data_IF_287168754652
#
_entry.id   IF_287168754652
#
_cell.length_a   1.000
_cell.length_b   1.000
_cell.length_c   1.000
_cell.angle_alpha   90.00
_cell.angle_beta   90.00
_cell.angle_gamma   90.00
#
_symmetry.space_group_name_H-M   'P 1'
#
loop_
_entity.id
_entity.type
_entity.pdbx_description
1 polymer ?
#
# COMPACT_ATOMS: atom_id res chain seq x y z
N UNK A 1 -21.95 -6.83 -7.45
CA UNK A 1 -21.21 -5.70 -7.15
C UNK A 1 -21.33 -5.03 -8.31
N UNK A 2 -22.25 -3.81 -8.10
CA UNK A 2 -22.04 -2.71 -9.05
C UNK A 2 -20.19 -1.48 -8.75
N UNK A 3 -19.64 -0.78 -9.66
CA UNK A 3 -18.37 -0.10 -9.18
C UNK A 3 -18.82 0.92 -8.19
N UNK A 4 -20.11 1.24 -7.48
CA UNK A 4 -20.27 1.82 -6.30
C UNK A 4 -20.12 1.42 -5.47
N UNK A 5 -20.71 0.42 -5.32
CA UNK A 5 -21.24 -0.90 -4.20
C UNK A 5 -19.88 -1.21 -3.73
N UNK A 6 -19.02 -1.45 -4.74
CA UNK A 6 -17.19 -1.60 -4.83
C UNK A 6 -16.40 -0.87 -3.85
N UNK A 7 -16.85 0.71 -3.65
CA UNK A 7 -16.37 1.63 -3.57
C UNK A 7 -16.81 1.40 -2.52
N UNK A 8 -18.17 1.38 -2.02
CA UNK A 8 -18.40 1.78 -0.33
C UNK A 8 -18.00 0.60 0.58
N UNK A 9 -17.56 -0.60 0.00
CA UNK A 9 -17.35 -1.60 0.45
C UNK A 9 -16.21 -1.59 0.94
N UNK A 10 -15.21 -1.09 0.32
CA UNK A 10 -14.01 -0.63 0.27
C UNK A 10 -13.58 0.65 1.15
N UNK A 11 -14.33 1.73 1.17
CA UNK A 11 -14.26 2.57 2.26
C UNK A 11 -15.01 2.41 3.90
N UNK A 12 -16.06 1.47 3.66
CA UNK A 12 -16.68 1.10 5.19
C UNK A 12 -15.11 0.23 5.39
N UNK A 13 -14.78 -0.56 5.17
CA UNK A 13 -13.57 -1.81 5.31
C UNK A 13 -12.16 -0.43 5.82
N UNK A 14 -11.71 0.16 4.97
CA UNK A 14 -10.89 1.18 5.38
C UNK A 14 -11.12 2.16 6.12
N UNK A 15 -12.57 2.31 6.33
CA UNK A 15 -12.46 3.12 8.22
C UNK A 15 -12.95 2.46 9.56
N UNK A 16 -12.80 1.20 8.80
CA UNK A 16 -12.84 -0.22 10.39
C UNK A 16 -11.37 -0.77 10.28
N UNK A 17 -10.55 -0.11 9.86
CA UNK A 17 -9.06 -0.36 10.02
C UNK A 17 -8.41 0.90 9.62
N UNK A 18 -9.09 2.27 10.16
CA UNK A 18 -8.34 3.24 10.00
C UNK A 18 -7.13 3.10 11.68
N UNK A 19 -5.91 4.10 11.09
CA UNK A 19 -5.68 3.96 12.20
C UNK A 19 -5.91 5.37 13.58
N UNK A 20 -5.91 5.17 14.45
CA UNK A 20 -6.31 5.56 15.75
C UNK A 20 -5.95 7.38 15.13
N UNK A 21 -7.11 8.22 15.82
CA UNK A 21 -6.67 9.70 15.83
C UNK A 21 -5.87 10.46 15.93
N UNK A 22 -5.23 10.89 15.29
CA UNK A 22 -3.39 11.05 15.20
C UNK A 22 -2.24 10.34 15.38
N UNK A 23 -2.60 9.00 14.87
CA UNK A 23 -1.76 8.41 14.43
C UNK A 23 -1.32 8.35 13.08
N UNK A 24 -0.26 8.00 12.83
CA UNK A 24 0.79 8.08 11.39
C UNK A 24 0.05 6.99 10.47
N UNK A 25 -0.79 7.35 8.79
CA UNK A 25 -0.59 6.75 8.24
C UNK A 25 0.78 5.80 7.54
N UNK A 26 0.63 4.69 7.87
CA UNK A 26 1.62 3.61 7.50
C UNK A 26 1.58 3.18 5.95
N UNK A 27 2.40 4.13 4.84
CA UNK A 27 2.79 3.66 3.84
C UNK A 27 3.77 3.11 3.35
N UNK A 28 3.58 2.30 2.37
CA UNK A 28 4.66 1.28 1.65
C UNK A 28 4.87 1.27 0.51
N UNK A 29 6.27 1.46 -0.23
CA UNK A 29 6.41 1.88 -1.44
C UNK A 29 7.34 0.72 -2.03
N UNK A 30 6.91 0.44 -3.32
CA UNK A 30 8.08 -0.18 -4.01
C UNK A 30 9.20 1.01 -4.42
N UNK A 31 10.18 0.52 -4.24
CA UNK A 31 11.07 1.56 -4.80
C UNK A 31 12.57 1.12 -5.46
N UNK A 32 13.02 2.00 -6.40
CA UNK A 32 14.02 1.54 -7.20
C UNK A 32 14.97 2.69 -6.95
N UNK A 33 15.85 2.73 -5.84
CA UNK A 33 16.48 3.92 -5.47
C UNK A 33 15.48 4.97 -4.55
N UNK A 34 15.70 6.29 -5.06
CA UNK A 34 14.76 7.24 -4.53
C UNK A 34 13.92 7.16 -4.98
N UNK A 35 13.17 6.27 -6.52
CA UNK A 35 11.88 6.37 -6.99
C UNK A 35 11.01 5.22 -6.64
N UNK A 36 9.47 5.64 -7.06
CA UNK A 36 8.59 4.92 -7.02
C UNK A 36 9.40 3.90 -8.62
N UNK A 37 9.56 2.54 -7.62
CA UNK A 37 9.78 1.10 -8.69
C UNK A 37 8.55 0.87 -9.54
N UNK A 38 8.88 -0.53 -10.23
CA UNK A 38 7.78 -1.10 -11.06
C UNK A 38 6.67 -1.88 -10.44
N UNK A 39 7.01 -3.07 -10.74
CA UNK A 39 5.48 -3.93 -10.39
C UNK A 39 5.93 -4.36 -8.88
N UNK A 40 4.47 -4.27 -8.32
CA UNK A 40 5.26 -4.73 -6.64
C UNK A 40 5.28 -5.94 -6.68
N UNK A 41 4.30 -7.01 -7.13
CA UNK A 41 5.01 -8.08 -7.27
C UNK A 41 6.34 -8.80 -7.88
N UNK A 42 6.89 -8.32 -8.29
CA UNK A 42 8.69 -8.16 -8.30
C UNK A 42 9.38 -7.39 -7.77
N UNK A 43 8.96 -6.39 -6.70
CA UNK A 43 9.70 -5.52 -5.51
C UNK A 43 10.87 -6.47 -5.09
N UNK A 44 11.91 -6.19 -5.61
CA UNK A 44 13.31 -5.95 -4.64
C UNK A 44 13.45 -5.09 -3.51
N UNK A 45 12.75 -4.15 -3.37
CA UNK A 45 13.04 -3.21 -1.75
C UNK A 45 11.83 -2.82 -1.97
N UNK A 46 10.86 -2.53 -0.42
CA UNK A 46 10.49 -2.04 -0.35
C UNK A 46 10.44 -0.91 0.89
N UNK A 47 9.71 0.52 0.74
CA UNK A 47 10.48 1.76 1.53
C UNK A 47 8.88 1.36 2.40
N UNK A 48 9.26 1.63 4.06
CA UNK A 48 7.60 1.65 4.77
C UNK A 48 7.74 2.99 5.44
N UNK A 49 6.88 3.76 5.14
CA UNK A 49 6.89 5.61 5.54
C UNK A 49 5.96 5.73 6.71
N UNK A 50 6.33 6.02 7.69
CA UNK A 50 4.99 6.87 8.72
C UNK A 50 5.12 8.00 8.41
N UNK A 51 3.55 8.67 7.73
CA UNK A 51 3.20 9.56 7.05
C UNK A 51 2.51 10.72 8.09
N UNK A 52 2.55 11.14 8.97
CA UNK A 52 1.66 11.82 9.82
C UNK A 52 0.37 12.84 9.14
N UNK A 53 -0.24 13.07 10.45
CA UNK A 53 -1.81 13.78 9.99
C UNK A 53 -1.63 15.40 9.17
N UNK A 54 -0.33 15.71 8.87
CA UNK A 54 0.08 17.46 8.24
C UNK A 54 0.55 16.52 6.31
N UNK A 55 0.71 15.16 6.26
CA UNK A 55 1.58 14.88 5.27
C UNK A 55 2.58 14.67 5.41
N UNK A 56 3.40 14.96 6.34
CA UNK A 56 4.96 14.86 6.58
C UNK A 56 5.17 13.21 6.89
N UNK A 57 6.55 13.16 6.33
CA UNK A 57 7.19 11.55 6.10
C UNK A 57 7.77 11.71 7.46
N UNK A 58 7.27 10.99 8.60
CA UNK A 58 7.97 11.30 10.09
C UNK A 58 9.60 10.30 9.95
N UNK A 59 8.69 8.97 9.51
CA UNK A 59 9.61 7.85 9.63
C UNK A 59 9.95 7.51 8.38
N UNK A 60 11.34 6.65 7.98
CA UNK A 60 11.24 6.19 6.58
C UNK A 60 12.43 5.06 6.92
N UNK A 61 12.35 3.81 6.98
CA UNK A 61 12.98 2.59 6.38
C UNK A 61 12.91 1.42 5.10
N UNK A 62 14.47 1.24 4.44
CA UNK A 62 13.83 0.37 3.62
C UNK A 62 14.23 -1.42 3.72
N UNK A 63 13.58 -2.04 3.34
CA UNK A 63 12.99 -3.27 3.56
C UNK A 63 13.72 -3.85 2.07
N UNK A 64 14.55 -4.92 2.42
CA UNK A 64 14.88 -6.07 1.23
C UNK A 64 13.65 -6.88 1.52
N UNK A 65 13.20 -6.99 0.11
CA UNK A 65 11.78 -8.41 0.47
C UNK A 65 12.28 -9.76 -0.78
N UNK A 66 12.99 -8.70 -1.64
CA UNK A 66 13.61 -10.17 -2.94
C UNK A 66 12.54 -10.79 -3.64
N UNK A 67 11.39 -10.30 -4.16
CA UNK A 67 10.47 -11.03 -4.75
C UNK A 67 10.59 -10.83 -5.79
N UNK A 68 11.40 -10.01 -6.68
CA UNK A 68 11.77 -10.35 -7.96
C UNK A 68 12.67 -11.18 -8.20
N UNK A 69 12.96 -12.25 -7.17
CA UNK A 69 13.65 -13.50 -7.42
C UNK A 69 12.13 -14.71 -6.58
N UNK A 70 11.99 -13.99 -5.64
CA UNK A 70 10.72 -15.15 -4.96
C UNK A 70 10.15 -15.40 -5.99
N UNK A 71 9.20 -14.68 -7.02
CA UNK A 71 8.20 -14.16 -7.68
C UNK A 71 8.02 -15.46 -8.58
N UNK A 72 8.78 -15.91 -8.98
CA UNK A 72 8.81 -17.26 -9.83
C UNK A 72 9.26 -18.83 -8.53
N UNK A 73 9.76 -18.44 -7.62
CA UNK A 73 9.90 -19.72 -6.60
C UNK A 73 8.62 -20.12 -5.71
N UNK A 74 8.33 -21.39 -5.92
CA UNK A 74 6.90 -21.75 -4.83
C UNK A 74 5.62 -22.33 -5.49
N UNK A 75 5.09 -22.96 -4.42
CA UNK A 75 3.74 -23.12 -4.77
C UNK A 75 2.95 -22.12 -5.40
N UNK A 76 1.68 -22.24 -5.92
CA UNK A 76 1.12 -21.40 -6.38
C UNK A 76 0.32 -20.43 -5.49
N UNK A 77 0.38 -19.21 -5.61
CA UNK A 77 0.12 -18.55 -4.09
C UNK A 77 1.07 -18.06 -2.82
N UNK A 78 1.95 -18.89 -2.89
CA UNK A 78 3.21 -18.57 -2.13
C UNK A 78 3.27 -16.91 -1.79
N UNK A 79 3.55 -16.60 -2.96
CA UNK A 79 3.87 -14.85 -3.67
C UNK A 79 2.96 -14.43 -2.74
N UNK A 80 1.76 -14.26 -3.19
CA UNK A 80 1.00 -13.33 -2.47
C UNK A 80 0.55 -13.63 -1.04
N UNK A 81 1.11 -14.67 -0.50
CA UNK A 81 1.51 -15.02 1.00
C UNK A 81 2.09 -14.06 2.15
N UNK A 82 3.22 -13.62 0.56
CA UNK A 82 4.74 -13.36 1.50
C UNK A 82 4.26 -11.86 1.85
N UNK A 83 3.12 -11.44 0.36
CA UNK A 83 3.00 -9.92 0.08
C UNK A 83 1.95 -9.56 1.82
N UNK A 84 0.72 -10.24 1.87
CA UNK A 84 0.26 -10.23 2.70
C UNK A 84 0.61 -10.22 4.06
N UNK A 85 1.89 -11.14 4.42
CA UNK A 85 2.58 -11.35 5.50
C UNK A 85 3.34 -10.01 5.95
N UNK A 86 4.11 -9.41 5.38
CA UNK A 86 4.84 -7.92 4.93
C UNK A 86 3.85 -7.05 4.90
N UNK A 87 2.60 -6.64 4.12
CA UNK A 87 1.42 -5.92 5.10
C UNK A 87 1.27 -5.57 6.49
N UNK A 88 1.15 -7.06 6.98
CA UNK A 88 0.36 -7.28 8.32
C UNK A 88 1.36 -6.85 9.10
N UNK A 89 2.47 -7.23 9.32
CA UNK A 89 3.67 -7.00 10.33
C UNK A 89 4.28 -5.62 9.79
N UNK A 90 4.16 -4.97 8.96
CA UNK A 90 4.48 -3.43 8.78
C UNK A 90 3.09 -2.79 9.29
N UNK A 91 2.13 -3.32 9.27
CA UNK A 91 0.59 -2.99 9.72
C UNK A 91 0.17 -1.39 8.76
N UNK A 92 0.41 -1.94 7.27
CA UNK A 92 0.39 -0.90 6.01
C UNK A 92 -0.72 -0.72 6.03
N UNK A 93 -1.55 0.66 5.57
CA UNK A 93 -2.81 0.83 5.10
C UNK A 93 -2.99 1.39 3.63
N UNK A 94 -1.82 1.70 3.43
CA UNK A 94 -1.70 2.09 1.69
C UNK A 94 -0.13 1.45 1.42
N UNK A 95 -0.72 0.59 -0.22
CA UNK A 95 0.86 1.00 -1.03
C UNK A 95 0.72 1.51 -2.09
N UNK A 96 1.98 1.91 -2.52
CA UNK A 96 2.38 2.62 -3.63
C UNK A 96 3.19 1.82 -4.28
N UNK A 97 3.01 1.47 -5.86
CA UNK A 97 3.74 0.52 -6.77
C UNK A 97 3.37 1.48 -8.15
N UNK A 98 4.61 0.87 -9.48
CA UNK A 98 4.33 1.61 -10.79
C UNK A 98 2.80 0.53 -10.66
N UNK A 99 2.84 -0.79 -11.03
CA UNK A 99 1.88 -1.58 -10.91
C UNK A 99 1.65 -2.51 -10.31
N UNK A 100 0.20 -3.27 -10.36
CA UNK A 100 0.02 -4.41 -9.69
C UNK A 100 -1.44 -5.30 -10.45
N UNK A 101 -1.02 -6.48 -10.86
CA UNK A 101 -2.12 -6.97 -11.57
C UNK A 101 -3.40 -7.32 -10.75
N UNK A 102 -4.59 -7.55 -11.59
CA UNK A 102 -5.79 -7.58 -10.67
C UNK A 102 -5.92 -8.60 -9.45
N UNK A 103 -5.26 -9.67 -9.28
CA UNK A 103 -5.43 -10.71 -8.57
C UNK A 103 -4.27 -9.84 -7.22
N UNK A 104 -3.79 -9.16 -7.42
CA UNK A 104 -2.79 -8.95 -6.36
C UNK A 104 -3.44 -7.56 -5.88
N UNK A 105 -4.09 -6.63 -6.25
CA UNK A 105 -5.04 -5.57 -6.27
C UNK A 105 -6.53 -6.43 -5.40
N UNK A 106 -6.67 -7.12 -6.04
CA UNK A 106 -7.96 -7.76 -5.21
C UNK A 106 -7.91 -8.53 -3.63
N UNK A 107 -6.31 -9.23 -3.21
CA UNK A 107 -5.90 -9.55 -2.33
C UNK A 107 -5.48 -8.63 -1.50
N UNK A 108 -4.88 -6.61 -1.78
CA UNK A 108 -4.73 -6.04 -0.70
C UNK A 108 -5.89 -5.53 -0.55
N UNK A 109 -6.88 -4.93 -1.28
CA UNK A 109 -8.39 -4.26 -0.93
C UNK A 109 -8.89 -5.37 -0.08
N UNK A 110 -9.08 -6.72 -0.56
CA UNK A 110 -9.42 -8.04 0.84
C UNK A 110 -8.92 -8.16 1.91
N UNK A 111 -7.51 -7.65 2.23
CA UNK A 111 -6.80 -7.29 3.36
C UNK A 111 -7.06 -5.58 3.95
N UNK A 112 -7.42 -4.67 3.71
CA UNK A 112 -7.58 -3.35 3.94
C UNK A 112 -6.59 -2.41 3.57
N UNK A 113 -5.38 -3.28 2.40
CA UNK A 113 -4.57 -2.08 2.29
C UNK A 113 -5.04 -1.28 0.98
N UNK A 114 -5.03 -0.10 1.08
CA UNK A 114 -5.24 0.96 -0.10
C UNK A 114 -4.41 0.85 -1.05
N UNK A 115 -4.92 0.56 -2.56
CA UNK A 115 -3.72 0.35 -3.05
C UNK A 115 -3.64 1.92 -4.32
N UNK A 116 -2.37 2.66 -4.38
CA UNK A 116 -2.26 3.37 -5.09
C UNK A 116 -0.91 3.25 -6.32
N UNK A 117 -1.77 2.80 -7.50
CA UNK A 117 -0.97 2.18 -8.49
C UNK A 117 -0.51 3.88 -9.83
N UNK A 118 0.20 3.22 -10.47
CA UNK A 118 0.53 4.05 -11.49
C UNK A 118 1.66 5.83 -10.97
N UNK A 119 1.98 5.32 -9.90
CA UNK A 119 2.90 7.04 -9.53
C UNK A 119 3.88 6.54 -10.04
N UNK A 120 5.00 7.78 -10.61
CA UNK A 120 6.31 7.92 -10.70
C UNK A 120 6.72 8.87 -9.97
N UNK A 121 8.20 9.08 -10.21
CA UNK A 121 8.95 9.91 -9.45
C UNK A 121 9.29 9.58 -8.19
N UNK A 122 9.25 10.25 -7.34
CA UNK A 122 10.30 10.39 -6.39
C UNK A 122 9.85 9.81 -5.23
N UNK A 123 9.81 8.75 -4.24
CA UNK A 123 9.13 7.71 -3.30
C UNK A 123 8.70 8.49 -2.03
N UNK A 124 9.04 9.37 -1.61
CA UNK A 124 8.92 9.90 -0.70
C UNK A 124 7.68 11.03 -0.56
N UNK A 125 7.30 11.62 -1.83
CA UNK A 125 6.48 12.25 -2.60
C UNK A 125 5.25 11.67 -2.66
N UNK A 126 5.38 10.42 -3.41
CA UNK A 126 4.32 9.41 -3.48
C UNK A 126 3.71 8.74 -2.16
N UNK A 127 4.62 8.81 -1.30
CA UNK A 127 3.98 7.97 0.11
C UNK A 127 3.41 8.85 0.69
N UNK A 128 3.28 10.35 0.88
CA UNK A 128 2.90 11.44 0.82
C UNK A 128 1.75 11.85 0.41
N UNK A 129 1.52 11.50 -0.97
CA UNK A 129 0.37 11.48 -2.02
C UNK A 129 -0.41 10.59 -1.37
N UNK A 130 0.23 9.58 -1.43
CA UNK A 130 -0.87 8.43 -1.00
C UNK A 130 -1.76 8.24 0.37
N UNK A 131 -0.72 8.56 1.73
CA UNK A 131 -1.52 8.84 2.50
C UNK A 131 -2.39 9.90 2.45
N UNK A 132 -2.30 11.15 2.03
CA UNK A 132 -3.72 11.83 1.97
C UNK A 132 -4.63 11.32 0.84
N UNK A 133 -4.34 10.58 -0.54
CA UNK A 133 -5.81 10.06 -1.13
C UNK A 133 -6.20 8.88 0.17
N UNK A 134 -5.47 8.43 0.43
CA UNK A 134 -6.37 7.45 1.76
C UNK A 134 -7.02 8.21 2.61
N UNK A 135 -6.81 9.01 3.51
CA UNK A 135 -7.70 10.16 3.85
C UNK A 135 -8.79 10.57 3.69
N UNK A 136 -8.62 11.16 2.36
CA UNK A 136 -9.89 11.59 1.88
C UNK A 136 -10.51 10.83 1.80
N UNK A 137 -10.49 9.17 0.95
CA UNK A 137 -11.46 8.11 0.83
C UNK A 137 -12.57 7.71 2.03
N UNK A 138 -11.56 7.93 3.46
CA UNK A 138 -12.16 7.32 4.82
C UNK A 138 -12.97 8.78 5.08
N UNK A 139 -12.56 10.10 4.89
CA UNK A 139 -13.20 10.87 5.50
C UNK A 139 -14.14 11.38 4.99
N UNK A 140 -14.37 10.92 3.62
CA UNK A 140 -15.67 11.18 2.64
C UNK A 140 -16.90 10.32 2.93
N UNK A 141 -16.46 9.31 3.56
CA UNK A 141 -17.82 8.50 3.59
C UNK A 141 -18.15 8.61 5.85
N UNK A 142 -17.03 9.18 6.27
CA UNK A 142 -17.56 9.70 7.82
C UNK A 142 -18.84 10.86 7.78
N UNK A 143 -18.75 11.51 6.71
CA UNK A 143 -19.10 12.81 6.65
C UNK A 143 -20.95 12.31 6.25
#
# INVERSE_FOLDING_TARGET
>A
MNSDEEAAWLAEKLLSLAPAEGEPVKVTVNVLGSEVGGGLGRAREMAVASVDASGKVTDWRVEEVGWDVLHDQGPEGSHHGRIVTFMRENQINAVVAGHAGPPMVNTLVKLGVFPVLGLTGDAREAAAAAATRYREVIKGQAA
#
